data_IF_280513787972
#
_entry.id   IF_280513787972
#
_cell.length_a   1.000
_cell.length_b   1.000
_cell.length_c   1.000
_cell.angle_alpha   90.00
_cell.angle_beta   90.00
_cell.angle_gamma   90.00
#
_symmetry.space_group_name_H-M   'P 1'
#
loop_
_entity.id
_entity.type
_entity.pdbx_description
1 polymer ?
#
# COMPACT_ATOMS: atom_id res chain seq x y z
N UNK A 1 -12.18 10.97 56.78
CA UNK A 1 -11.53 11.78 55.57
C UNK A 1 -10.59 10.68 55.22
N UNK A 2 -11.08 9.71 53.92
CA UNK A 2 -10.87 8.51 53.21
C UNK A 2 -9.53 8.98 52.33
N UNK A 3 -8.32 8.80 53.21
CA UNK A 3 -6.25 9.07 52.10
C UNK A 3 -7.07 7.81 51.21
N UNK A 4 -6.91 8.01 50.11
CA UNK A 4 -6.86 7.01 49.38
C UNK A 4 -5.16 7.25 48.76
N UNK A 5 -5.18 5.68 48.85
CA UNK A 5 -3.59 5.25 48.80
C UNK A 5 -3.10 5.66 47.26
N UNK A 6 -2.67 6.67 47.03
CA UNK A 6 -2.56 7.26 45.31
C UNK A 6 -1.26 6.50 45.00
N UNK A 7 -0.32 5.87 45.61
CA UNK A 7 0.63 5.08 45.58
C UNK A 7 0.68 3.79 44.74
N UNK A 8 0.17 2.92 45.35
CA UNK A 8 -0.46 1.62 44.44
C UNK A 8 -0.92 1.87 43.18
N UNK A 9 -2.13 2.94 43.45
CA UNK A 9 -2.83 3.08 42.18
C UNK A 9 -2.17 3.49 41.04
N UNK A 10 -1.23 4.25 41.07
CA UNK A 10 0.07 4.85 40.19
C UNK A 10 0.75 3.88 39.57
N UNK A 11 1.10 3.19 40.59
CA UNK A 11 2.38 1.91 39.75
C UNK A 11 1.47 0.74 39.08
N UNK A 12 -0.21 0.53 39.74
CA UNK A 12 -0.62 -0.34 38.99
C UNK A 12 -1.09 0.47 37.80
N UNK A 13 -1.05 1.61 37.71
CA UNK A 13 -1.81 2.29 36.39
C UNK A 13 -0.49 2.38 35.40
N UNK A 14 0.65 2.55 36.07
CA UNK A 14 2.35 2.42 35.30
C UNK A 14 2.88 1.19 34.72
N UNK A 15 1.93 0.04 35.11
CA UNK A 15 2.56 -0.70 34.65
C UNK A 15 1.31 -1.31 33.89
N UNK A 16 0.14 -1.35 33.74
CA UNK A 16 -0.99 -1.35 32.53
C UNK A 16 -0.33 -0.68 31.58
N UNK A 17 0.39 0.95 31.63
CA UNK A 17 0.70 1.61 30.65
C UNK A 17 1.58 0.71 29.93
N UNK A 18 2.55 0.21 30.53
CA UNK A 18 3.88 -0.46 29.77
C UNK A 18 3.18 -1.40 29.26
N UNK A 19 2.07 -2.24 29.74
CA UNK A 19 1.70 -3.76 29.00
C UNK A 19 1.22 -3.36 27.97
N UNK A 20 0.80 -1.80 27.29
CA UNK A 20 -0.31 -1.44 26.75
C UNK A 20 1.04 -1.31 25.78
N UNK A 21 1.75 -0.67 25.54
CA UNK A 21 3.00 0.07 24.94
C UNK A 21 3.29 -1.58 24.42
N UNK A 22 4.16 -2.24 25.11
CA UNK A 22 4.67 -3.40 24.80
C UNK A 22 3.61 -4.27 23.76
N UNK A 23 2.48 -4.52 23.99
CA UNK A 23 1.28 -5.10 23.19
C UNK A 23 1.39 -4.37 21.78
N UNK A 24 0.69 -3.11 21.89
CA UNK A 24 1.41 -2.38 20.22
C UNK A 24 2.46 -2.75 19.74
N UNK A 25 3.45 -2.45 20.04
CA UNK A 25 5.08 -2.45 19.96
C UNK A 25 4.89 -4.40 19.21
N UNK A 26 4.87 -4.81 19.56
CA UNK A 26 4.53 -6.34 19.16
C UNK A 26 3.71 -6.27 18.22
N UNK A 27 2.61 -5.93 18.00
CA UNK A 27 1.70 -6.09 16.96
C UNK A 27 1.96 -5.42 16.22
N UNK A 28 3.14 -4.31 15.94
CA UNK A 28 3.43 -3.62 15.03
C UNK A 28 4.87 -4.82 14.60
N UNK A 29 5.73 -5.17 15.18
CA UNK A 29 5.97 -5.97 14.63
C UNK A 29 5.79 -6.71 13.89
N UNK A 30 4.85 -7.65 14.40
CA UNK A 30 4.01 -8.88 13.47
C UNK A 30 3.58 -8.05 12.46
N UNK A 31 3.36 -7.35 12.29
CA UNK A 31 2.26 -6.45 10.79
C UNK A 31 3.42 -5.93 9.69
N UNK A 32 4.80 -5.93 10.39
CA UNK A 32 6.26 -5.05 9.76
C UNK A 32 6.33 -6.66 8.73
N UNK A 33 6.89 -7.76 9.53
CA UNK A 33 7.43 -9.16 9.52
C UNK A 33 6.36 -9.76 8.17
N UNK A 34 5.25 -9.64 8.78
CA UNK A 34 4.44 -10.26 7.65
C UNK A 34 4.10 -9.19 6.57
N UNK A 35 4.45 -7.93 6.37
CA UNK A 35 4.52 -6.90 5.30
C UNK A 35 5.81 -7.80 4.47
N UNK A 36 6.81 -7.94 5.23
CA UNK A 36 8.72 -8.63 4.79
C UNK A 36 8.32 -9.57 4.25
N UNK A 37 7.41 -10.41 4.65
CA UNK A 37 6.99 -11.94 3.93
C UNK A 37 6.46 -11.77 2.89
N UNK A 38 5.25 -10.97 2.87
CA UNK A 38 4.71 -10.90 1.43
C UNK A 38 5.37 -10.26 0.10
N UNK A 39 6.18 -9.17 0.77
CA UNK A 39 6.99 -8.49 -0.22
C UNK A 39 8.46 -9.70 -0.90
N UNK A 40 8.35 -10.79 -0.27
CA UNK A 40 9.28 -12.19 -1.05
C UNK A 40 8.55 -12.32 -2.33
N UNK A 41 7.49 -12.01 -2.55
CA UNK A 41 6.58 -12.87 -3.03
C UNK A 41 6.22 -11.73 -4.32
N UNK A 42 7.23 -10.82 -4.22
CA UNK A 42 7.33 -9.93 -5.19
C UNK A 42 7.83 -10.75 -6.80
N UNK A 43 7.41 -10.30 -7.61
CA UNK A 43 7.41 -10.82 -9.34
C UNK A 43 7.76 -8.89 -10.14
N UNK A 44 8.50 -10.08 -11.30
CA UNK A 44 9.16 -8.93 -11.87
C UNK A 44 7.77 -8.40 -12.78
N UNK A 45 8.00 -6.92 -13.44
CA UNK A 45 6.98 -6.28 -14.14
C UNK A 45 6.39 -7.42 -15.57
N UNK A 46 5.66 -7.67 -15.72
CA UNK A 46 5.55 -8.86 -16.58
C UNK A 46 3.97 -7.75 -17.26
N UNK A 47 4.08 -7.23 -18.51
CA UNK A 47 2.72 -6.83 -19.46
C UNK A 47 1.19 -7.35 -19.34
N UNK A 48 1.64 -8.67 -19.92
CA UNK A 48 0.57 -9.96 -20.12
C UNK A 48 -0.20 -9.91 -18.51
N UNK A 49 0.86 -10.26 -17.46
CA UNK A 49 0.42 -10.43 -16.44
C UNK A 49 -0.18 -9.40 -15.65
N UNK A 50 0.11 -7.91 -16.07
CA UNK A 50 -0.71 -6.68 -15.61
C UNK A 50 -1.71 -6.48 -16.24
N UNK A 51 -1.93 -6.85 -17.32
CA UNK A 51 -3.83 -6.78 -18.31
C UNK A 51 -4.38 -7.59 -17.95
N UNK A 52 -4.23 -9.12 -17.54
CA UNK A 52 -4.71 -10.08 -16.63
C UNK A 52 -5.70 -9.15 -15.55
N UNK A 53 -5.05 -8.54 -15.06
CA UNK A 53 -5.06 -7.98 -13.56
C UNK A 53 -5.61 -7.09 -13.52
N UNK A 54 -6.35 -6.50 -14.70
CA UNK A 54 -7.72 -5.05 -14.62
C UNK A 54 -8.35 -5.07 -13.63
N UNK A 55 -8.99 -4.05 -13.37
CA UNK A 55 -9.73 -3.46 -11.71
C UNK A 55 -11.23 -4.34 -11.93
N UNK A 56 -11.73 -4.73 -12.84
CA UNK A 56 -12.90 -5.14 -13.25
C UNK A 56 -12.96 -6.66 -12.89
N UNK A 57 -11.55 -7.13 -14.12
CA UNK A 57 -11.68 -8.59 -13.59
C UNK A 57 -11.15 -9.05 -11.76
N UNK A 58 -10.09 -8.31 -11.44
CA UNK A 58 -9.87 -9.02 -10.31
C UNK A 58 -10.74 -8.26 -9.28
N UNK A 59 -11.49 -7.21 -9.33
CA UNK A 59 -12.32 -6.88 -7.92
C UNK A 59 -13.47 -7.91 -7.57
N UNK A 60 -13.68 -8.60 -8.49
CA UNK A 60 -14.98 -9.61 -8.73
C UNK A 60 -13.94 -11.04 -8.43
N UNK A 61 -12.70 -11.53 -9.16
CA UNK A 61 -12.18 -12.77 -8.38
C UNK A 61 -11.67 -12.79 -6.81
N UNK A 62 -10.80 -11.92 -6.70
CA UNK A 62 -10.06 -11.99 -5.40
C UNK A 62 -10.41 -10.54 -4.65
N UNK A 63 -11.43 -10.32 -4.24
CA UNK A 63 -11.66 -8.96 -3.82
C UNK A 63 -12.01 -9.72 -2.26
N UNK A 64 -11.09 -10.87 -2.16
CA UNK A 64 -10.73 -10.89 -0.64
C UNK A 64 -8.91 -11.85 -0.43
N UNK A 65 -8.14 -11.64 -1.38
CA UNK A 65 -7.40 -12.74 -1.60
C UNK A 65 -5.74 -11.00 -1.93
N UNK A 66 -4.67 -11.47 -1.51
CA UNK A 66 -3.79 -11.26 -1.50
C UNK A 66 -2.77 -11.10 -2.73
N UNK A 67 -3.56 -11.67 -3.39
CA UNK A 67 -2.63 -12.63 -5.09
C UNK A 67 -3.03 -11.41 -6.32
N UNK A 68 -3.48 -10.31 -5.94
CA UNK A 68 -3.52 -9.39 -7.43
C UNK A 68 -2.44 -9.04 -7.73
N UNK A 69 -1.98 -9.62 -9.05
CA UNK A 69 -0.77 -9.75 -9.61
C UNK A 69 -0.27 -8.28 -9.83
N UNK A 70 -0.42 -7.36 -9.95
CA UNK A 70 -0.71 -6.71 -9.91
C UNK A 70 0.86 -5.53 -8.73
N UNK A 71 0.07 -5.62 -7.43
CA UNK A 71 0.19 -5.18 -6.42
C UNK A 71 2.36 -5.88 -6.01
N UNK A 72 2.15 -7.32 -6.86
CA UNK A 72 3.48 -8.10 -6.70
C UNK A 72 4.39 -7.49 -7.71
N UNK A 73 3.86 -7.15 -8.73
CA UNK A 73 4.60 -6.00 -9.50
C UNK A 73 5.76 -4.64 -9.56
N UNK A 74 4.54 -3.72 -8.77
CA UNK A 74 4.81 -2.61 -8.42
C UNK A 74 6.28 -2.25 -7.92
N UNK A 75 6.72 -2.81 -7.20
CA UNK A 75 7.97 -2.72 -6.54
C UNK A 75 8.99 -3.12 -7.65
N UNK A 76 8.77 -3.92 -8.69
CA UNK A 76 9.48 -3.85 -10.02
C UNK A 76 10.05 -2.61 -10.59
N UNK A 77 8.34 -1.81 -11.23
CA UNK A 77 8.30 -0.62 -11.52
C UNK A 77 8.82 0.51 -10.71
N UNK A 78 8.81 0.35 -10.03
CA UNK A 78 9.39 1.88 -8.88
C UNK A 78 10.65 1.77 -8.85
N UNK A 79 11.31 0.60 -8.30
CA UNK A 79 12.51 0.30 -8.13
C UNK A 79 13.54 0.36 -9.75
N UNK A 80 13.14 0.43 -10.81
CA UNK A 80 13.53 0.33 -12.17
C UNK A 80 13.16 1.48 -12.78
N UNK A 81 12.36 2.50 -11.79
CA UNK A 81 11.79 3.62 -12.35
C UNK A 81 11.80 3.30 -13.91
N UNK A 82 10.90 2.51 -14.06
CA UNK A 82 10.21 1.95 -15.51
C UNK A 82 9.14 3.34 -16.06
N UNK A 83 8.60 4.00 -15.67
CA UNK A 83 7.49 4.78 -16.22
C UNK A 83 7.91 6.24 -15.92
N UNK A 84 9.49 6.40 -15.35
CA UNK A 84 9.63 8.28 -15.00
C UNK A 84 9.98 8.24 -16.38
N UNK A 85 9.96 9.55 -16.60
CA UNK A 85 10.10 10.46 -17.82
C UNK A 85 8.94 9.91 -19.38
N UNK A 86 8.50 8.88 -19.13
CA UNK A 86 7.31 8.39 -19.91
C UNK A 86 6.27 9.74 -20.26
N UNK A 87 5.50 9.93 -21.33
CA UNK A 87 4.60 10.62 -21.11
C UNK A 87 2.88 9.71 -21.00
N UNK A 88 1.99 10.58 -20.45
CA UNK A 88 0.92 9.98 -20.43
C UNK A 88 0.11 9.40 -21.43
N UNK A 89 0.45 9.51 -22.40
CA UNK A 89 0.01 8.51 -23.64
C UNK A 89 1.02 7.17 -23.33
N UNK A 90 2.10 6.96 -23.12
CA UNK A 90 3.45 5.95 -23.47
C UNK A 90 2.80 5.04 -22.15
N UNK A 91 2.02 6.04 -21.13
CA UNK A 91 1.76 4.97 -19.65
C UNK A 91 0.89 4.85 -20.33
N UNK A 92 -0.03 5.01 -20.60
CA UNK A 92 -1.54 4.55 -21.29
C UNK A 92 -1.37 3.20 -22.55
N UNK A 93 -0.58 3.66 -23.25
CA UNK A 93 -0.01 2.15 -24.01
C UNK A 93 0.62 1.16 -23.75
N UNK A 94 0.85 1.82 -22.33
CA UNK A 94 1.55 0.31 -21.49
C UNK A 94 1.30 -0.33 -20.55
N UNK A 95 0.32 0.32 -19.77
CA UNK A 95 -0.57 0.04 -18.71
C UNK A 95 -2.09 0.00 -19.07
N UNK A 96 -2.40 0.68 -20.03
CA UNK A 96 -3.72 0.68 -19.94
C UNK A 96 -4.46 2.01 -19.48
N UNK A 97 -5.62 1.82 -19.87
CA UNK A 97 -5.94 3.35 -19.05
C UNK A 97 -6.13 3.32 -17.46
N UNK A 98 -5.67 4.46 -16.85
CA UNK A 98 -5.78 4.76 -15.30
C UNK A 98 -7.40 4.05 -14.90
N UNK A 99 -7.63 3.68 -13.72
CA UNK A 99 -8.69 3.83 -12.77
C UNK A 99 -9.25 4.79 -12.04
N UNK A 100 -8.18 6.31 -11.87
CA UNK A 100 -7.94 7.62 -11.29
C UNK A 100 -9.11 7.93 -10.33
N UNK A 101 -8.43 7.18 -8.91
CA UNK A 101 -9.01 7.53 -7.93
C UNK A 101 -8.81 8.88 -7.51
N UNK A 102 -10.00 9.62 -6.82
CA UNK A 102 -9.60 10.84 -6.40
C UNK A 102 -9.05 10.93 -5.28
N UNK A 103 -7.29 11.35 -4.90
CA UNK A 103 -6.66 11.41 -4.16
C UNK A 103 -7.00 13.24 -3.68
N UNK A 104 -6.40 13.39 -2.12
CA UNK A 104 -6.58 14.73 -1.70
C UNK A 104 -5.24 15.19 -2.46
N UNK A 105 -4.08 14.64 -2.64
CA UNK A 105 -3.09 15.14 -3.46
C UNK A 105 -3.54 14.72 -5.06
N UNK A 106 -2.51 15.89 -5.73
CA UNK A 106 -2.71 16.16 -6.97
C UNK A 106 -1.99 14.80 -7.75
N UNK A 107 -2.66 13.31 -7.90
CA UNK A 107 -1.79 12.62 -8.52
C UNK A 107 -2.36 12.64 -10.12
N UNK A 108 -2.02 12.42 -10.96
CA UNK A 108 -2.04 12.48 -12.51
C UNK A 108 -3.14 11.49 -13.23
N UNK A 109 -2.37 10.02 -12.66
CA UNK A 109 -2.67 8.50 -12.81
C UNK A 109 -2.56 7.67 -12.02
N UNK A 110 -3.92 7.34 -11.45
CA UNK A 110 -4.34 5.67 -10.24
C UNK A 110 -4.56 4.69 -10.73
N UNK A 111 -3.70 3.80 -10.73
CA UNK A 111 -4.07 2.53 -11.28
C UNK A 111 -4.26 1.31 -9.90
N UNK A 112 -5.03 0.95 -9.72
CA UNK A 112 -5.51 -0.25 -8.82
C UNK A 112 -5.06 -1.33 -8.78
N UNK A 113 -4.05 -1.64 -7.49
CA UNK A 113 -3.44 -2.60 -7.77
C UNK A 113 -3.29 -3.88 -6.88
N UNK A 114 -4.53 -3.73 -6.12
CA UNK A 114 -5.26 -5.04 -5.06
C UNK A 114 -5.65 -4.10 -3.89
N UNK A 115 -5.27 -5.11 -2.73
CA UNK A 115 -5.61 -4.44 -1.50
C UNK A 115 -4.06 -4.22 -0.77
N UNK A 116 -3.91 -3.70 0.29
CA UNK A 116 -2.99 -2.92 1.18
C UNK A 116 -2.06 -4.51 1.86
N UNK A 117 -0.89 -4.45 1.57
CA UNK A 117 -0.29 -5.54 2.14
C UNK A 117 -0.22 -5.48 3.82
N UNK A 118 -0.29 -6.79 4.69
CA UNK A 118 -0.32 -6.88 5.52
C UNK A 118 -1.32 -7.71 6.28
N UNK A 119 -1.84 -8.07 7.35
CA UNK A 119 -2.60 -8.99 7.95
C UNK A 119 -4.14 -8.49 7.96
N UNK A 120 -4.22 -7.24 7.90
CA UNK A 120 -5.88 -6.53 7.62
C UNK A 120 -5.25 -5.48 6.34
N UNK A 121 -6.04 -6.74 5.83
CA UNK A 121 -5.82 -5.51 4.25
C UNK A 121 -7.62 -5.18 4.15
N UNK A 122 -7.50 -3.59 4.21
CA UNK A 122 -8.70 -2.73 4.96
C UNK A 122 -8.80 -1.98 3.42
N UNK A 123 -7.69 -1.11 3.19
CA UNK A 123 -7.94 -0.17 2.71
C UNK A 123 -7.21 -0.67 0.83
N UNK A 124 -7.60 -0.02 0.14
CA UNK A 124 -7.40 -0.64 -1.62
C UNK A 124 -5.86 -0.05 -2.12
N UNK A 125 -4.87 -0.73 -2.27
CA UNK A 125 -3.68 0.15 -2.85
C UNK A 125 -3.17 0.19 -4.49
N UNK A 126 -2.42 1.38 -4.26
CA UNK A 126 -2.89 2.00 -6.04
C UNK A 126 -0.95 2.76 -6.28
N UNK A 127 -0.87 1.98 -7.44
CA UNK A 127 0.23 3.02 -8.04
C UNK A 127 -0.41 4.53 -8.57
N UNK A 128 0.24 5.39 -8.51
CA UNK A 128 0.30 6.34 -8.31
C UNK A 128 1.45 7.35 -9.10
N UNK A 129 0.48 8.27 -10.32
CA UNK A 129 2.16 8.61 -10.78
C UNK A 129 1.20 10.22 -10.76
N UNK A 130 2.55 10.79 -10.87
CA UNK A 130 2.67 12.26 -10.71
C UNK A 130 3.52 12.80 -11.66
N UNK A 131 3.00 13.54 -12.76
CA UNK A 131 3.52 14.45 -14.05
C UNK A 131 3.69 15.88 -13.81
N UNK A 132 4.94 16.47 -14.26
CA UNK A 132 5.12 17.82 -14.51
C UNK A 132 4.35 18.76 -15.50
N UNK A 133 4.74 19.72 -15.78
CA UNK A 133 4.21 20.58 -16.62
C UNK A 133 3.75 20.25 -17.81
N UNK A 134 5.28 19.60 -18.10
CA UNK A 134 5.72 19.06 -19.39
C UNK A 134 4.41 17.61 -19.83
N UNK A 135 3.52 16.77 -18.94
CA UNK A 135 3.42 15.99 -19.12
C UNK A 135 4.22 14.77 -18.92
N UNK A 136 5.07 14.80 -18.61
CA UNK A 136 6.12 13.91 -18.34
C UNK A 136 5.99 12.93 -16.93
N UNK A 137 5.99 11.87 -16.85
CA UNK A 137 5.40 11.13 -15.21
C UNK A 137 7.31 11.34 -14.51
N UNK A 138 6.75 12.33 -13.00
CA UNK A 138 8.52 12.28 -12.28
C UNK A 138 8.29 12.04 -11.11
N UNK A 139 7.16 11.09 -11.02
CA UNK A 139 7.37 10.37 -9.30
C UNK A 139 6.34 9.32 -9.77
N UNK A 140 6.55 7.99 -9.11
CA UNK A 140 5.85 6.72 -9.08
C UNK A 140 5.88 6.83 -7.51
N UNK A 141 4.88 6.29 -7.28
CA UNK A 141 4.59 5.74 -5.77
C UNK A 141 3.40 4.70 -5.61
N UNK A 142 3.59 3.93 -4.55
CA UNK A 142 2.63 2.96 -3.75
C UNK A 142 1.58 4.27 -2.82
N UNK A 143 0.17 4.18 -2.99
CA UNK A 143 -0.30 4.72 -2.06
C UNK A 143 -1.65 3.90 -1.55
N UNK A 144 -2.35 4.26 -0.44
CA UNK A 144 -3.63 3.80 -0.26
C UNK A 144 -4.75 4.60 0.40
N UNK A 145 -6.07 4.17 0.34
CA UNK A 145 -6.72 5.04 0.70
C UNK A 145 -7.05 5.51 2.02
#
# INVERSE_FOLDING_TARGET
MMRFRIKPVLIVAGAMAASLVALFSLISCIEWAYIKWEETFDIEFDLNLWNQGSRERLYSEFATQIDAPRIKMCRDIIAKKFLLGKTKAEIVDLLGQPDNYPFREPWGFNYWVGLQRGPMKMDSAWLAIRFDDTHHAVEVKMKQD
#
